data_IF_199902452799
#
_entry.id   IF_199902452799
#
_cell.length_a   1.000
_cell.length_b   1.000
_cell.length_c   1.000
_cell.angle_alpha   90.00
_cell.angle_beta   90.00
_cell.angle_gamma   90.00
#
_symmetry.space_group_name_H-M   'P 1'
#
loop_
_entity.id
_entity.type
_entity.pdbx_description
1 polymer ?
#
# COMPACT_ATOMS: atom_id res chain seq x y z
N UNK A 1 -57.65 -2.82 -19.77
CA UNK A 1 -57.73 -2.85 -17.77
C UNK A 1 -56.42 -3.19 -18.05
N UNK A 2 -55.05 -2.31 -18.18
CA UNK A 2 -54.62 -2.08 -16.44
C UNK A 2 -53.98 -3.17 -15.69
N UNK A 3 -52.91 -3.38 -15.99
CA UNK A 3 -51.74 -4.44 -15.31
C UNK A 3 -50.59 -4.10 -15.65
N UNK A 4 -49.60 -3.57 -16.69
CA UNK A 4 -48.47 -3.11 -17.01
C UNK A 4 -47.39 -2.29 -16.59
N UNK A 5 -47.74 -1.13 -15.58
CA UNK A 5 -47.23 -0.30 -16.10
C UNK A 5 -46.59 0.61 -14.02
N UNK A 6 -46.91 -0.56 -13.47
CA UNK A 6 -46.27 0.12 -11.95
C UNK A 6 -45.08 -0.74 -11.08
N UNK A 7 -44.48 -1.61 -11.78
CA UNK A 7 -43.38 -2.32 -10.93
C UNK A 7 -41.95 -2.21 -11.42
N UNK A 8 -42.01 -1.23 -12.30
CA UNK A 8 -40.17 -0.68 -12.51
C UNK A 8 -39.90 0.44 -12.47
N UNK A 9 -40.65 1.58 -10.92
CA UNK A 9 -39.75 2.45 -10.55
C UNK A 9 -38.60 1.37 -9.43
N UNK A 10 -37.15 0.80 -9.74
CA UNK A 10 -36.23 0.49 -9.51
C UNK A 10 -35.69 2.28 -9.16
N UNK A 11 -35.81 2.62 -7.96
CA UNK A 11 -35.17 3.84 -7.39
C UNK A 11 -33.74 4.06 -8.05
N UNK A 12 -33.64 5.02 -9.16
CA UNK A 12 -32.57 4.95 -9.25
C UNK A 12 -32.62 6.49 -8.20
N UNK A 13 -31.54 5.81 -7.02
CA UNK A 13 -30.64 6.69 -6.11
C UNK A 13 -30.10 7.25 -6.68
N UNK A 14 -30.33 8.70 -6.53
CA UNK A 14 -29.18 10.15 -7.27
C UNK A 14 -28.15 10.07 -6.65
N UNK A 15 -27.12 9.32 -6.96
CA UNK A 15 -25.49 9.51 -6.83
C UNK A 15 -25.12 10.79 -6.17
N UNK A 16 -24.78 10.74 -4.80
CA UNK A 16 -24.52 12.17 -4.45
C UNK A 16 -23.10 13.01 -5.34
N UNK A 17 -23.26 14.06 -5.30
CA UNK A 17 -22.26 14.51 -6.64
C UNK A 17 -20.65 14.52 -5.97
N UNK A 18 -20.58 13.93 -4.55
CA UNK A 18 -19.58 13.20 -4.42
C UNK A 18 -19.22 11.59 -4.76
N UNK A 19 -19.75 10.72 -5.05
CA UNK A 19 -19.67 9.60 -5.18
C UNK A 19 -19.77 9.75 -6.81
N UNK A 20 -20.63 10.63 -7.60
CA UNK A 20 -20.34 11.07 -9.17
C UNK A 20 -19.17 11.30 -9.52
N UNK A 21 -18.59 12.11 -8.49
CA UNK A 21 -17.17 12.91 -8.93
C UNK A 21 -16.03 11.45 -9.06
N UNK A 22 -15.96 10.89 -8.20
CA UNK A 22 -15.08 9.66 -8.13
C UNK A 22 -14.95 8.71 -8.75
N UNK A 23 -16.83 7.95 -9.19
CA UNK A 23 -16.75 7.42 -10.30
C UNK A 23 -16.72 7.33 -11.17
N UNK A 24 -16.43 8.70 -11.92
CA UNK A 24 -15.96 9.16 -13.42
C UNK A 24 -14.45 8.55 -13.58
N UNK A 25 -13.46 8.15 -12.46
CA UNK A 25 -12.31 7.73 -12.66
C UNK A 25 -11.53 8.40 -13.07
N UNK A 26 -10.31 8.02 -13.56
CA UNK A 26 -8.93 9.00 -14.35
C UNK A 26 -7.65 8.65 -13.30
N UNK A 27 -7.08 8.90 -13.95
CA UNK A 27 -5.18 8.79 -13.54
C UNK A 27 -5.11 10.33 -12.80
N UNK A 28 -5.45 11.25 -12.82
CA UNK A 28 -5.94 12.46 -12.22
C UNK A 28 -5.99 12.46 -10.37
N UNK A 29 -7.57 11.77 -10.87
CA UNK A 29 -8.18 11.97 -9.46
C UNK A 29 -7.57 10.29 -8.26
N UNK A 30 -6.99 9.39 -9.03
CA UNK A 30 -6.00 8.78 -8.43
C UNK A 30 -4.59 9.71 -8.07
N UNK A 31 -4.27 10.21 -8.59
CA UNK A 31 -3.40 10.79 -7.75
C UNK A 31 -3.68 12.48 -6.84
N UNK A 32 -4.76 12.43 -7.29
CA UNK A 32 -5.61 13.68 -6.27
C UNK A 32 -6.01 12.67 -5.04
N UNK A 33 -6.21 11.69 -5.00
CA UNK A 33 -6.58 10.48 -3.67
C UNK A 33 -5.55 10.75 -3.11
N UNK A 34 -4.49 9.98 -3.68
CA UNK A 34 -2.88 9.61 -2.72
C UNK A 34 -2.28 10.82 -2.10
N UNK A 35 -2.29 12.23 -3.13
CA UNK A 35 -1.87 13.70 -2.46
C UNK A 35 -2.81 14.22 -1.31
N UNK A 36 -4.10 13.75 -1.27
CA UNK A 36 -4.61 14.00 -0.24
C UNK A 36 -4.94 13.04 0.93
N UNK A 37 -4.24 11.87 0.90
CA UNK A 37 -3.95 11.28 1.70
C UNK A 37 -2.55 11.30 2.50
N UNK A 38 -1.25 11.80 1.77
CA UNK A 38 -0.27 12.14 2.36
C UNK A 38 -0.34 13.23 2.89
N UNK A 39 -1.08 14.43 2.39
CA UNK A 39 -1.20 15.66 3.21
C UNK A 39 -2.27 15.76 4.71
N UNK A 40 -2.76 14.23 4.41
CA UNK A 40 -3.62 14.02 5.96
C UNK A 40 -2.84 13.29 6.86
N UNK A 41 -1.85 12.40 6.36
CA UNK A 41 -0.95 11.22 6.86
C UNK A 41 0.02 12.59 7.48
N UNK A 42 0.47 13.15 6.81
CA UNK A 42 1.77 13.89 7.22
C UNK A 42 1.35 15.35 8.80
N UNK A 43 -0.57 15.66 8.06
CA UNK A 43 -0.92 16.80 8.95
C UNK A 43 -0.89 15.96 10.81
N UNK A 44 -1.97 14.75 10.41
CA UNK A 44 -1.92 13.99 11.73
C UNK A 44 -0.30 13.42 12.13
N UNK A 45 0.37 13.29 11.54
CA UNK A 45 1.94 13.18 12.41
C UNK A 45 2.33 14.02 12.49
N UNK A 46 2.40 15.26 12.58
CA UNK A 46 2.81 16.65 12.51
C UNK A 46 1.77 17.52 14.05
N UNK A 47 0.41 16.46 14.29
CA UNK A 47 -0.37 16.48 15.37
C UNK A 47 0.09 16.23 16.30
N UNK A 48 0.45 14.61 16.29
CA UNK A 48 0.84 13.59 17.23
C UNK A 48 2.29 14.01 17.57
N UNK A 49 3.00 14.42 16.67
CA UNK A 49 4.21 14.87 17.27
C UNK A 49 4.68 15.94 18.09
N UNK A 50 3.86 16.81 18.11
CA UNK A 50 3.47 18.24 18.57
C UNK A 50 3.13 17.53 20.11
N UNK A 51 1.44 17.27 19.87
CA UNK A 51 0.97 16.55 21.12
C UNK A 51 2.17 15.69 22.26
N UNK A 52 2.71 14.71 21.41
CA UNK A 52 3.26 13.49 22.62
C UNK A 52 4.76 13.90 22.08
N UNK A 53 5.51 14.99 21.79
CA UNK A 53 6.92 14.97 21.86
C UNK A 53 7.50 14.31 22.72
N UNK A 54 7.00 14.20 24.00
CA UNK A 54 7.91 13.85 25.70
C UNK A 54 7.96 12.13 25.37
N UNK A 55 7.31 11.48 24.59
CA UNK A 55 6.81 10.15 24.36
C UNK A 55 7.57 9.52 22.91
N UNK A 56 8.37 10.43 22.39
CA UNK A 56 8.79 10.25 21.13
C UNK A 56 10.51 10.19 21.37
N UNK A 57 10.78 9.23 20.61
CA UNK A 57 12.45 9.05 21.02
C UNK A 57 13.06 9.01 19.40
N UNK A 58 12.84 10.35 19.34
CA UNK A 58 13.69 10.67 17.44
C UNK A 58 14.76 10.80 17.23
N UNK A 59 15.51 9.92 18.35
CA UNK A 59 16.92 9.03 17.91
C UNK A 59 16.69 7.43 17.74
N UNK A 60 16.19 7.17 18.39
CA UNK A 60 15.48 5.46 18.48
C UNK A 60 13.87 5.29 18.34
N UNK A 61 13.82 5.40 17.07
CA UNK A 61 12.39 4.86 17.29
C UNK A 61 11.39 3.72 18.01
N UNK A 62 12.41 2.87 17.77
CA UNK A 62 12.20 1.38 18.36
C UNK A 62 12.55 1.24 19.21
N UNK A 63 13.26 2.13 20.20
CA UNK A 63 13.61 2.55 21.78
C UNK A 63 12.36 1.71 22.51
N UNK A 64 11.43 2.10 22.29
CA UNK A 64 10.19 1.90 23.43
C UNK A 64 8.88 2.03 22.45
N UNK A 65 7.72 1.17 23.03
CA UNK A 65 6.39 0.64 22.35
C UNK A 65 5.93 2.32 21.98
N UNK A 66 5.56 3.01 23.12
CA UNK A 66 4.90 4.63 23.30
C UNK A 66 5.65 5.38 21.67
N UNK A 67 6.83 5.39 22.06
CA UNK A 67 7.83 6.06 20.79
C UNK A 67 7.46 5.48 19.07
N UNK A 68 7.23 3.66 19.01
CA UNK A 68 6.79 3.56 17.98
C UNK A 68 5.19 4.03 17.88
N UNK A 69 4.72 4.03 19.22
CA UNK A 69 2.76 4.16 18.57
C UNK A 69 2.96 5.75 18.28
N UNK A 70 3.28 6.70 18.95
CA UNK A 70 2.87 8.13 19.04
C UNK A 70 3.42 8.88 17.71
N UNK A 71 4.77 7.98 17.27
CA UNK A 71 6.13 8.46 16.27
C UNK A 71 5.54 8.35 14.93
N UNK A 72 4.89 6.87 15.30
CA UNK A 72 4.76 6.12 13.58
C UNK A 72 2.91 5.60 13.39
N UNK A 73 2.86 5.02 14.52
CA UNK A 73 1.92 4.13 14.37
C UNK A 73 0.32 4.53 14.17
N UNK A 74 0.19 5.47 15.30
CA UNK A 74 -1.05 5.96 15.67
C UNK A 74 -1.38 7.31 13.86
N UNK A 75 -0.49 7.97 13.38
CA UNK A 75 -0.79 8.37 12.26
C UNK A 75 -1.51 7.64 11.07
N UNK A 76 -0.26 6.58 10.92
CA UNK A 76 -0.85 5.72 9.79
C UNK A 76 -2.15 5.21 9.99
N UNK A 77 -2.81 4.51 10.97
CA UNK A 77 -3.62 4.00 11.66
C UNK A 77 -4.90 5.01 11.63
N UNK A 78 -4.92 6.22 11.44
CA UNK A 78 -5.86 6.96 11.41
C UNK A 78 -6.10 7.68 10.05
N UNK A 79 -4.69 7.62 9.33
CA UNK A 79 -4.98 7.78 7.78
C UNK A 79 -5.62 6.86 7.11
N UNK A 80 -5.56 5.66 7.44
CA UNK A 80 -5.83 4.38 6.97
C UNK A 80 -7.41 3.90 7.47
N UNK A 81 -7.91 4.26 8.78
CA UNK A 81 -9.39 4.16 8.52
C UNK A 81 -9.72 5.62 8.18
N UNK A 82 -8.97 6.42 8.25
CA UNK A 82 -10.19 7.72 6.98
C UNK A 82 -9.93 7.41 5.38
N UNK A 83 -8.85 6.62 4.90
CA UNK A 83 -9.49 6.23 3.52
C UNK A 83 -10.49 5.08 3.68
N UNK A 84 -10.56 3.84 4.65
CA UNK A 84 -11.65 2.97 4.50
C UNK A 84 -13.10 4.13 4.68
N UNK A 85 -13.03 4.95 5.94
CA UNK A 85 -14.39 6.19 5.91
C UNK A 85 -14.83 6.61 4.81
N UNK A 86 -13.48 6.86 3.94
CA UNK A 86 -13.54 7.36 2.44
C UNK A 86 -14.17 6.14 1.60
N UNK A 87 -13.76 5.26 1.60
CA UNK A 87 -14.18 3.92 0.81
C UNK A 87 -15.72 3.28 0.85
N UNK A 88 -15.66 3.39 2.50
CA UNK A 88 -17.36 3.25 2.87
C UNK A 88 -18.47 4.43 2.09
N UNK A 89 -18.21 5.68 2.18
CA UNK A 89 -18.26 6.80 1.80
C UNK A 89 -18.38 7.04 0.16
N UNK A 90 -18.17 6.96 -0.49
CA UNK A 90 -18.32 6.68 -2.19
C UNK A 90 -18.78 4.80 -1.87
N UNK A 91 -19.21 4.50 -1.35
CA UNK A 91 -19.58 2.68 -1.42
C UNK A 91 -19.31 1.66 -2.29
N UNK A 92 -17.44 1.95 -2.38
CA UNK A 92 -16.74 1.04 -2.83
C UNK A 92 -16.39 0.34 -1.95
N UNK A 93 -17.13 -0.58 -0.82
CA UNK A 93 -16.39 -1.67 0.18
C UNK A 93 -16.04 -3.10 -0.41
N UNK A 94 -17.48 -3.09 -1.13
CA UNK A 94 -17.56 -4.54 -1.76
C UNK A 94 -16.79 -4.46 -3.67
N UNK A 95 -16.50 -3.63 -3.82
CA UNK A 95 -15.86 -3.40 -5.11
C UNK A 95 -14.24 -3.39 -4.88
N UNK A 96 -13.98 -2.82 -3.47
CA UNK A 96 -12.43 -2.86 -2.83
C UNK A 96 -12.29 -4.23 -2.60
N UNK A 97 -12.94 -4.51 -1.12
CA UNK A 97 -12.89 -5.99 -0.81
C UNK A 97 -12.95 -7.53 -1.26
N UNK A 98 -14.09 -7.12 -2.27
CA UNK A 98 -14.06 -8.33 -3.02
C UNK A 98 -13.73 -8.99 -4.17
N UNK A 99 -13.81 -10.24 -4.99
CA UNK A 99 -13.14 -10.36 -5.43
C UNK A 99 -12.69 -9.41 -6.92
N UNK A 100 -11.63 -9.62 -7.38
CA UNK A 100 -11.15 -8.69 -8.54
C UNK A 100 -11.64 -9.10 -9.66
N UNK A 101 -12.23 -8.21 -10.27
CA UNK A 101 -13.39 -8.37 -11.40
C UNK A 101 -12.12 -9.24 -13.02
N UNK A 102 -10.98 -9.08 -13.03
CA UNK A 102 -9.93 -9.76 -13.54
C UNK A 102 -9.14 -10.70 -13.12
N UNK A 103 -9.58 -12.19 -13.10
CA UNK A 103 -8.40 -13.06 -13.13
C UNK A 103 -7.12 -12.93 -13.46
N UNK A 104 -6.26 -13.03 -12.30
CA UNK A 104 -4.34 -13.12 -12.49
C UNK A 104 -3.97 -14.60 -13.15
N UNK A 105 -3.18 -14.28 -13.68
CA UNK A 105 -2.27 -15.48 -14.60
C UNK A 105 -1.20 -16.33 -13.48
N UNK A 106 -0.92 -17.57 -13.95
CA UNK A 106 -0.23 -18.63 -13.29
C UNK A 106 1.46 -18.15 -12.85
N UNK A 107 1.74 -17.32 -13.66
CA UNK A 107 3.44 -16.94 -13.55
C UNK A 107 3.18 -15.24 -12.60
N UNK A 108 2.00 -15.13 -12.79
CA UNK A 108 1.75 -13.68 -11.51
C UNK A 108 2.10 -13.95 -10.22
N UNK A 109 2.00 -15.87 -10.18
CA UNK A 109 2.50 -16.47 -8.31
C UNK A 109 3.72 -15.80 -8.07
N UNK A 110 4.56 -16.17 -9.41
CA UNK A 110 6.65 -15.33 -9.38
C UNK A 110 6.59 -15.01 -8.61
N UNK A 111 5.21 -13.73 -7.76
CA UNK A 111 5.68 -12.39 -7.29
C UNK A 111 5.42 -12.88 -5.47
N UNK A 112 4.85 -14.18 -5.35
CA UNK A 112 4.43 -14.34 -4.27
C UNK A 112 6.18 -14.76 -3.09
N UNK A 113 6.94 -16.00 -3.80
CA UNK A 113 8.37 -15.94 -3.48
C UNK A 113 9.38 -15.26 -3.53
N UNK A 114 8.65 -14.27 -4.26
CA UNK A 114 9.93 -12.96 -4.40
C UNK A 114 9.90 -11.92 -3.69
N UNK A 115 8.11 -12.04 -2.93
CA UNK A 115 7.67 -11.18 -0.88
C UNK A 115 8.81 -12.44 -0.30
N UNK A 116 7.92 -13.58 -0.22
CA UNK A 116 8.62 -14.24 1.25
C UNK A 116 9.97 -14.70 1.44
N UNK A 117 10.25 -14.57 0.19
CA UNK A 117 11.89 -14.92 0.89
C UNK A 117 12.55 -14.48 1.63
N UNK A 118 12.43 -12.99 0.87
CA UNK A 118 13.52 -11.61 1.52
C UNK A 118 12.84 -11.52 3.27
N UNK A 119 11.46 -12.13 3.27
CA UNK A 119 10.81 -11.49 4.61
C UNK A 119 11.73 -12.66 5.50
N UNK A 120 11.35 -13.69 5.11
CA UNK A 120 12.17 -14.99 5.85
C UNK A 120 13.99 -14.49 6.08
N UNK A 121 14.60 -14.45 5.13
CA UNK A 121 15.50 -13.89 5.64
C UNK A 121 15.92 -12.63 6.66
N UNK A 122 15.19 -11.84 6.25
CA UNK A 122 15.50 -10.31 7.35
C UNK A 122 14.54 -11.06 8.31
N UNK A 123 13.78 -12.15 8.85
CA UNK A 123 13.44 -12.56 9.92
C UNK A 123 14.29 -13.59 10.60
N UNK A 124 15.17 -14.41 10.07
CA UNK A 124 16.16 -15.30 10.18
C UNK A 124 17.23 -14.40 10.66
N UNK A 125 17.44 -13.66 9.90
CA UNK A 125 19.06 -12.42 10.04
C UNK A 125 18.90 -11.55 11.01
N UNK A 126 17.52 -11.43 11.55
CA UNK A 126 17.53 -10.34 12.94
C UNK A 126 18.15 -10.89 14.05
N UNK A 127 18.75 -10.06 14.82
CA UNK A 127 19.08 -10.33 16.43
C UNK A 127 18.18 -9.75 17.03
N UNK A 128 17.24 -10.67 17.39
CA UNK A 128 15.88 -10.50 18.23
C UNK A 128 16.52 -10.00 19.68
N UNK A 129 17.67 -10.14 20.33
CA UNK A 129 17.52 -10.01 21.77
C UNK A 129 17.75 -8.64 21.97
N UNK A 130 18.08 -7.71 20.59
CA UNK A 130 17.89 -6.23 20.72
C UNK A 130 17.14 -5.56 21.26
N UNK A 131 15.83 -6.29 21.31
CA UNK A 131 14.24 -5.65 21.32
C UNK A 131 13.67 -6.35 22.39
N UNK A 132 12.90 -5.33 22.86
CA UNK A 132 11.63 -5.79 23.76
C UNK A 132 10.68 -6.93 23.25
N UNK A 133 10.21 -7.88 23.99
CA UNK A 133 8.84 -8.27 23.52
C UNK A 133 7.83 -7.71 22.93
N UNK A 134 7.70 -6.33 23.55
CA UNK A 134 6.65 -5.18 23.36
C UNK A 134 7.27 -4.88 22.32
N UNK A 135 8.44 -4.25 22.09
CA UNK A 135 8.80 -3.39 20.82
C UNK A 135 8.49 -4.22 19.28
N UNK A 136 8.87 -5.31 19.51
CA UNK A 136 8.40 -6.60 18.55
C UNK A 136 7.00 -6.62 18.56
N UNK A 137 5.91 -7.01 19.14
CA UNK A 137 4.98 -6.99 19.18
C UNK A 137 3.98 -5.38 18.64
N UNK A 138 4.65 -4.58 18.82
CA UNK A 138 4.28 -3.19 18.40
C UNK A 138 4.70 -2.95 17.45
N UNK A 139 6.16 -3.17 16.86
CA UNK A 139 6.51 -3.11 15.49
C UNK A 139 5.79 -3.56 14.65
N UNK A 140 5.07 -5.22 14.35
CA UNK A 140 4.43 -5.79 13.93
C UNK A 140 3.02 -5.81 13.93
N UNK A 141 2.41 -4.54 14.91
CA UNK A 141 1.02 -4.00 14.86
C UNK A 141 1.09 -2.48 14.21
N UNK A 142 2.52 -2.25 14.22
CA UNK A 142 2.52 -0.77 13.30
C UNK A 142 2.59 -1.23 11.75
N UNK A 143 3.64 -2.46 11.28
CA UNK A 143 3.47 -2.87 10.26
C UNK A 143 1.82 -3.70 9.36
N UNK A 144 1.43 -3.85 10.26
CA UNK A 144 -0.44 -4.53 10.10
C UNK A 144 -0.71 -2.65 9.78
N UNK A 145 -0.81 -1.95 10.13
CA UNK A 145 -1.40 -0.80 10.14
C UNK A 145 -0.81 0.17 8.64
N UNK A 146 0.53 -0.32 7.89
CA UNK A 146 1.38 -0.15 7.18
C UNK A 146 0.58 -0.77 5.88
N UNK A 147 0.31 -1.80 6.07
CA UNK A 147 0.03 -2.94 5.27
C UNK A 147 -1.72 -2.41 4.44
N UNK A 148 -2.02 -1.97 5.48
CA UNK A 148 -3.62 -2.00 5.51
C UNK A 148 -3.70 -0.43 5.14
N UNK A 149 -3.41 0.99 5.46
CA UNK A 149 -3.50 1.75 5.00
C UNK A 149 -2.67 2.09 3.29
N UNK A 150 -1.60 1.38 3.29
CA UNK A 150 -1.11 2.09 1.87
C UNK A 150 -1.66 1.18 1.02
N UNK A 151 -1.81 -0.08 0.96
CA UNK A 151 -2.41 -0.96 -0.13
C UNK A 151 -4.18 -0.89 0.10
N UNK A 152 -4.97 -0.33 1.00
CA UNK A 152 -6.32 0.17 0.83
C UNK A 152 -6.02 1.60 -0.36
N UNK A 153 -4.81 2.47 -0.28
CA UNK A 153 -5.27 3.67 -0.58
C UNK A 153 -4.67 3.13 -2.35
N UNK A 154 -3.41 2.10 -2.38
CA UNK A 154 -2.82 2.05 -3.96
C UNK A 154 -3.42 0.56 -4.53
N UNK A 155 -3.77 -0.13 -4.34
CA UNK A 155 -4.42 -1.42 -4.20
C UNK A 155 -6.09 -1.62 -4.44
N UNK A 156 -6.29 -1.14 -3.68
CA UNK A 156 -8.01 -0.68 -3.46
C UNK A 156 -8.47 0.34 -4.09
N UNK A 157 -8.61 1.57 -3.86
CA UNK A 157 -8.70 3.10 -4.16
C UNK A 157 -8.11 3.54 -5.81
N UNK A 158 -7.00 3.81 -5.75
CA UNK A 158 -6.26 4.33 -7.26
C UNK A 158 -6.69 3.18 -7.93
N UNK A 159 -6.13 1.62 -7.68
CA UNK A 159 -6.60 0.61 -8.73
C UNK A 159 -8.22 0.70 -8.93
N UNK A 160 -9.19 1.03 -8.56
CA UNK A 160 -10.18 0.89 -8.74
C UNK A 160 -10.80 2.27 -9.54
N UNK A 161 -10.29 3.32 -8.92
CA UNK A 161 -10.42 4.46 -9.91
C UNK A 161 -9.70 4.74 -11.46
N UNK A 162 -8.25 3.82 -11.07
CA UNK A 162 -8.20 3.56 -12.73
C UNK A 162 -9.20 3.12 -13.89
N UNK A 163 -9.36 1.96 -12.89
CA UNK A 163 -10.34 0.51 -13.80
C UNK A 163 -11.72 1.81 -13.83
N UNK A 164 -12.38 2.63 -13.36
CA UNK A 164 -13.12 3.02 -13.58
C UNK A 164 -13.51 3.95 -15.03
N UNK A 165 -11.84 4.89 -14.86
CA UNK A 165 -11.24 5.36 -15.70
C UNK A 165 -11.17 4.74 -17.18
N UNK A 166 -11.04 3.22 -17.28
CA UNK A 166 -11.40 2.87 -18.58
C UNK A 166 -9.90 2.22 -19.01
N UNK A 167 -8.88 2.45 -18.16
CA UNK A 167 -7.24 2.16 -18.40
C UNK A 167 -7.27 0.47 -18.37
N UNK A 168 -5.96 0.18 -19.33
CA UNK A 168 -5.92 -1.16 -19.48
C UNK A 168 -5.18 -1.44 -18.00
N UNK A 169 -5.26 -2.92 -17.49
CA UNK A 169 -4.46 -3.72 -16.34
C UNK A 169 -2.87 -3.06 -16.44
N UNK A 170 -2.28 -3.19 -17.37
CA UNK A 170 -1.07 -2.77 -17.28
C UNK A 170 -0.92 -1.28 -16.91
N UNK A 171 -2.01 -0.16 -17.36
CA UNK A 171 -1.48 0.94 -17.21
C UNK A 171 -2.19 1.30 -15.38
N UNK A 172 -3.00 0.78 -15.23
CA UNK A 172 -3.32 0.22 -13.84
C UNK A 172 -2.62 0.11 -12.89
N UNK A 173 -1.46 -0.71 -12.92
CA UNK A 173 -0.46 -1.65 -12.63
C UNK A 173 0.43 -0.53 -12.30
N UNK A 174 1.20 0.20 -13.81
CA UNK A 174 2.16 1.51 -13.56
C UNK A 174 1.69 2.24 -12.31
N UNK A 175 0.46 2.88 -13.08
CA UNK A 175 -0.02 4.17 -12.28
C UNK A 175 -0.18 4.14 -11.17
N UNK A 176 -0.66 2.78 -10.57
CA UNK A 176 -0.74 2.28 -8.76
C UNK A 176 0.76 2.34 -8.14
N UNK A 177 1.57 1.45 -8.93
CA UNK A 177 2.76 1.29 -8.69
C UNK A 177 3.63 2.42 -8.47
N UNK A 178 3.53 3.30 -9.49
CA UNK A 178 4.03 4.63 -9.24
C UNK A 178 3.84 5.91 -8.36
N UNK A 179 2.72 5.64 -7.95
CA UNK A 179 1.42 6.23 -7.13
C UNK A 179 2.54 6.09 -5.30
N UNK A 180 2.25 4.35 -5.37
CA UNK A 180 2.72 3.76 -4.26
C UNK A 180 4.44 4.54 -4.06
N UNK A 181 4.99 4.17 -4.82
CA UNK A 181 6.84 4.66 -5.03
C UNK A 181 6.58 6.17 -4.84
N UNK A 182 6.02 7.36 -5.40
CA UNK A 182 5.74 8.28 -5.41
C UNK A 182 5.62 8.94 -3.87
N UNK A 183 4.64 8.46 -3.16
CA UNK A 183 4.41 8.03 -2.10
C UNK A 183 5.77 8.42 -0.99
N UNK A 184 6.63 7.87 -1.18
CA UNK A 184 8.29 7.35 -0.47
C UNK A 184 8.66 8.97 -0.50
N UNK A 185 8.33 9.56 -1.60
CA UNK A 185 9.44 11.01 -1.77
C UNK A 185 8.88 12.28 -0.71
N UNK A 186 8.03 11.51 -0.08
CA UNK A 186 7.94 12.77 1.26
C UNK A 186 9.15 12.67 2.32
N UNK A 187 9.39 11.25 2.46
CA UNK A 187 10.92 11.24 3.27
C UNK A 187 11.77 12.00 3.25
N UNK A 188 11.98 12.96 1.45
CA UNK A 188 13.22 14.05 1.65
C UNK A 188 12.34 15.23 2.38
N UNK A 189 11.04 15.62 2.62
CA UNK A 189 10.45 16.09 3.63
C UNK A 189 10.83 16.29 4.74
N UNK A 190 11.09 15.08 5.49
CA UNK A 190 11.36 14.67 6.62
C UNK A 190 12.78 14.42 6.64
N UNK A 191 13.75 15.01 6.03
CA UNK A 191 15.21 14.88 6.61
C UNK A 191 15.73 13.58 5.88
N UNK A 192 15.13 12.67 4.78
CA UNK A 192 15.83 11.61 4.53
C UNK A 192 16.95 11.95 3.19
N UNK A 193 18.43 11.45 3.15
CA UNK A 193 19.29 11.81 2.25
C UNK A 193 18.69 11.61 0.54
N UNK A 194 18.87 12.84 -0.44
CA UNK A 194 17.92 12.19 -1.23
C UNK A 194 18.30 11.28 -1.71
N UNK A 195 19.64 10.67 -2.37
CA UNK A 195 20.20 9.46 -2.96
C UNK A 195 19.18 8.58 -2.23
N UNK A 196 19.17 8.19 -0.88
CA UNK A 196 18.14 7.23 -0.11
C UNK A 196 16.91 7.52 -0.99
N UNK A 197 15.95 8.39 -0.48
CA UNK A 197 14.91 8.83 -1.20
C UNK A 197 14.65 8.28 -2.62
N UNK A 198 15.58 8.52 -3.37
CA UNK A 198 15.58 8.07 -5.26
C UNK A 198 15.50 6.29 -5.18
N UNK A 199 16.25 5.78 -4.81
CA UNK A 199 16.87 4.27 -4.31
C UNK A 199 15.53 3.80 -3.46
N UNK A 200 14.46 4.40 -3.11
CA UNK A 200 13.35 3.79 -2.25
C UNK A 200 12.34 4.47 -2.97
N UNK A 201 12.05 5.13 -4.13
CA UNK A 201 11.46 5.45 -4.76
C UNK A 201 11.56 4.04 -6.03
N UNK A 202 12.61 4.08 -6.59
CA UNK A 202 12.84 3.18 -7.36
C UNK A 202 13.00 1.62 -6.59
N UNK A 203 13.14 1.28 -5.68
CA UNK A 203 12.89 -0.23 -5.48
C UNK A 203 11.13 0.27 -5.16
N UNK A 204 10.66 0.43 -4.39
CA UNK A 204 9.23 0.37 -4.11
C UNK A 204 8.07 0.69 -5.33
N UNK A 205 8.28 1.13 -6.51
CA UNK A 205 8.09 0.71 -7.77
C UNK A 205 8.05 -0.58 -7.94
N UNK A 206 9.13 -1.01 -7.89
CA UNK A 206 8.58 -2.95 -8.27
C UNK A 206 8.55 -3.29 -7.51
N UNK A 207 8.27 -3.33 -6.00
CA UNK A 207 7.45 -4.07 -4.49
C UNK A 207 6.08 -3.58 -4.89
N UNK A 208 5.66 -2.80 -4.91
CA UNK A 208 3.99 -2.00 -5.51
C UNK A 208 3.94 -2.88 -6.91
N UNK A 209 4.59 -3.18 -7.64
CA UNK A 209 4.55 -4.01 -9.08
C UNK A 209 4.17 -5.66 -8.57
N UNK A 210 5.08 -6.01 -7.50
CA UNK A 210 4.57 -7.07 -6.60
C UNK A 210 3.35 -7.62 -6.24
N UNK A 211 2.92 -6.33 -5.12
CA UNK A 211 1.47 -6.25 -4.59
C UNK A 211 0.17 -5.99 -5.52
N UNK A 212 0.45 -5.64 -6.68
CA UNK A 212 -0.11 -5.69 -7.76
C UNK A 212 -0.38 -6.86 -7.96
N UNK A 213 0.60 -7.45 -8.49
CA UNK A 213 0.76 -9.09 -9.00
C UNK A 213 -0.06 -10.02 -8.17
N UNK A 214 0.23 -10.12 -6.57
CA UNK A 214 0.00 -10.66 -5.62
C UNK A 214 -1.93 -10.25 -5.74
N UNK A 215 -2.26 -9.27 -5.85
CA UNK A 215 -3.59 -9.12 -5.74
C UNK A 215 -4.60 -9.55 -6.79
N UNK A 216 -3.98 -9.18 -7.86
CA UNK A 216 -4.27 -9.85 -9.40
C UNK A 216 -4.40 -11.90 -9.17
N UNK A 217 -3.44 -12.32 -8.87
CA UNK A 217 -3.31 -13.84 -9.16
C UNK A 217 -3.99 -14.46 -7.81
N UNK A 218 -4.44 -13.76 -6.20
CA UNK A 218 -5.46 -14.39 -5.44
C UNK A 218 -6.38 -13.58 -5.57
N UNK A 219 -6.52 -12.20 -6.26
CA UNK A 219 -8.18 -11.95 -6.40
C UNK A 219 -8.85 -11.36 -5.37
N UNK A 220 -7.73 -10.93 -4.06
CA UNK A 220 -8.14 -9.73 -3.30
C UNK A 220 -6.93 -8.63 -2.96
N UNK A 221 -7.31 -7.97 -2.14
CA UNK A 221 -6.01 -6.78 -1.46
C UNK A 221 -6.06 -7.18 -0.20
N UNK A 222 -6.43 -8.19 0.07
CA UNK A 222 -5.89 -8.81 1.68
C UNK A 222 -4.55 -9.49 1.88
N UNK A 223 -4.23 -10.15 0.66
CA UNK A 223 -2.88 -10.66 0.63
C UNK A 223 -1.59 -9.85 0.40
N UNK A 224 -1.60 -8.80 -0.78
CA UNK A 224 -0.85 -7.81 -0.39
C UNK A 224 -0.81 -6.65 0.96
N UNK A 225 -1.89 -6.71 0.96
CA UNK A 225 -2.06 -6.21 2.24
C UNK A 225 -1.25 -7.09 3.73
N UNK A 226 -1.37 -7.87 3.71
CA UNK A 226 -0.42 -8.94 5.01
C UNK A 226 0.71 -9.53 4.36
N UNK A 227 1.48 -9.13 3.06
CA UNK A 227 2.57 -9.52 2.65
C UNK A 227 3.40 -8.11 2.94
N UNK A 228 2.84 -6.99 2.58
CA UNK A 228 3.34 -5.97 2.78
C UNK A 228 3.56 -5.58 4.84
N UNK A 229 1.99 -6.06 4.98
CA UNK A 229 2.79 -6.06 6.90
C UNK A 229 3.62 -6.76 7.29
N UNK A 230 4.07 -7.60 6.56
CA UNK A 230 5.48 -8.68 7.22
C UNK A 230 6.87 -7.96 6.71
N UNK A 231 6.58 -7.54 5.77
CA UNK A 231 7.80 -6.67 4.71
C UNK A 231 8.59 -5.59 5.87
N UNK A 232 7.69 -5.00 6.04
CA UNK A 232 7.69 -4.07 6.69
C UNK A 232 8.60 -3.86 8.29
N UNK A 233 7.89 -4.26 8.79
CA UNK A 233 8.80 -4.54 10.41
C UNK A 233 9.92 -5.29 10.27
N UNK A 234 9.53 -6.16 9.46
CA UNK A 234 10.60 -7.90 9.25
C UNK A 234 11.93 -7.01 8.83
N UNK A 235 11.98 -5.83 7.64
CA UNK A 235 12.87 -4.91 7.40
C UNK A 235 13.29 -4.24 8.38
N UNK A 236 12.47 -2.94 8.95
CA UNK A 236 12.76 -2.56 10.15
C UNK A 236 13.77 -3.04 11.38
N UNK A 237 12.92 -3.79 11.52
CA UNK A 237 13.92 -4.84 12.87
C UNK A 237 15.39 -5.46 12.73
N UNK A 238 15.38 -5.88 11.27
CA UNK A 238 16.45 -6.37 10.76
C UNK A 238 17.52 -5.26 10.39
N UNK A 239 17.30 -4.14 9.93
CA UNK A 239 18.16 -2.76 9.66
C UNK A 239 18.20 -2.37 10.88
N UNK A 240 17.34 -2.29 12.10
CA UNK A 240 17.95 -1.31 13.44
C UNK A 240 17.03 -0.48 13.08
N UNK A 241 15.76 0.19 12.42
CA UNK A 241 15.10 1.24 11.94
C UNK A 241 15.18 1.46 10.61
N UNK A 242 14.46 2.62 10.67
CA UNK A 242 13.39 2.87 9.29
C UNK A 242 14.60 3.26 8.34
N UNK A 243 15.45 4.09 8.76
CA UNK A 243 16.69 4.85 7.77
C UNK A 243 17.91 3.97 8.09
N UNK A 244 18.18 3.13 8.46
CA UNK A 244 19.20 2.69 8.75
C UNK A 244 19.78 1.45 7.51
N UNK A 245 20.51 1.71 6.99
CA UNK A 245 21.31 0.91 5.87
C UNK A 245 22.61 0.29 5.93
N UNK A 246 23.13 0.59 7.41
CA UNK A 246 24.44 0.37 7.84
C UNK A 246 24.25 -0.42 9.11
N UNK A 247 23.70 -0.44 10.33
CA UNK A 247 23.90 -1.09 11.35
C UNK A 247 22.95 -2.18 11.46
N UNK A 248 23.68 -3.12 11.16
CA UNK A 248 22.50 -4.68 10.60
C UNK A 248 22.23 -4.98 12.25
N UNK A 249 21.67 -5.14 12.61
CA UNK A 249 20.70 -6.00 13.88
C UNK A 249 21.17 -7.34 13.93
N UNK A 250 21.98 -8.13 13.47
CA UNK A 250 22.27 -9.42 13.33
C UNK A 250 23.25 -9.82 12.42
N UNK A 251 22.69 -10.90 11.17
CA UNK A 251 23.48 -11.94 10.29
C UNK A 251 23.86 -10.84 9.18
N UNK A 252 24.78 -10.12 8.87
CA UNK A 252 25.39 -9.44 7.61
C UNK A 252 25.20 -9.87 6.17
N UNK A 253 25.63 -11.25 6.33
CA UNK A 253 25.37 -12.37 4.59
C UNK A 253 23.31 -12.29 4.80
N UNK A 254 22.78 -12.96 5.79
CA UNK A 254 21.62 -13.03 5.40
C UNK A 254 20.64 -11.74 4.64
N UNK A 255 20.75 -10.84 6.18
CA UNK A 255 20.30 -9.66 5.20
C UNK A 255 20.83 -8.65 3.55
N UNK A 256 22.21 -8.68 3.89
CA UNK A 256 22.60 -8.48 1.91
C UNK A 256 22.06 -9.34 1.34
N UNK A 257 21.75 -11.07 1.60
CA UNK A 257 21.22 -11.52 0.50
C UNK A 257 19.63 -10.72 0.46
N UNK A 258 18.74 -10.53 1.18
CA UNK A 258 17.72 -10.34 1.26
C UNK A 258 17.40 -8.52 0.49
N UNK A 259 18.81 -7.71 0.79
CA UNK A 259 18.89 -6.75 0.05
C UNK A 259 18.73 -6.85 -1.41
N UNK A 260 19.29 -8.00 -2.66
CA UNK A 260 19.51 -8.56 -3.36
C UNK A 260 17.69 -8.52 -4.19
N UNK A 261 17.08 -8.61 -3.48
CA UNK A 261 15.51 -8.71 -3.74
C UNK A 261 14.81 -7.30 -4.20
N UNK A 262 15.61 -6.10 -3.68
CA UNK A 262 14.92 -4.88 -4.03
C UNK A 262 15.36 -4.56 -5.09
N UNK A 263 16.72 -5.51 -6.17
CA UNK A 263 17.05 -5.10 -7.27
C UNK A 263 16.24 -6.08 -8.33
N UNK A 264 15.88 -7.25 -8.06
CA UNK A 264 14.91 -8.15 -8.36
C UNK A 264 13.69 -7.66 -8.86
N UNK A 265 13.19 -6.98 -7.66
CA UNK A 265 11.91 -5.91 -7.41
C UNK A 265 11.27 -5.36 -8.93
N UNK A 266 12.30 -4.58 -9.17
CA UNK A 266 12.92 -3.75 -10.03
C UNK A 266 12.87 -4.21 -11.84
N UNK A 267 14.00 -5.16 -11.83
CA UNK A 267 14.04 -5.89 -12.60
C UNK A 267 12.44 -6.57 -13.42
N UNK A 268 11.74 -7.38 -12.30
CA UNK A 268 10.94 -8.04 -12.75
C UNK A 268 9.78 -7.03 -12.63
N UNK A 269 9.21 -6.29 -12.33
CA UNK A 269 8.18 -5.02 -12.46
C UNK A 269 8.87 -4.80 -13.79
N UNK A 270 9.99 -4.67 -14.44
CA UNK A 270 9.92 -4.30 -16.12
C UNK A 270 9.31 -5.46 -16.79
N UNK A 271 9.80 -6.45 -16.63
CA UNK A 271 9.10 -7.79 -17.79
C UNK A 271 7.45 -7.97 -16.84
N UNK A 272 7.06 -7.56 -15.86
CA UNK A 272 5.57 -7.60 -15.77
C UNK A 272 5.31 -6.47 -16.34
N UNK A 273 5.64 -5.43 -16.94
CA UNK A 273 4.77 -4.23 -17.79
C UNK A 273 4.48 -4.82 -19.11
N UNK A 274 5.47 -5.64 -19.72
CA UNK A 274 5.09 -6.95 -20.76
C UNK A 274 4.00 -7.73 -20.72
N UNK A 275 4.39 -8.46 -19.84
CA UNK A 275 3.45 -9.56 -19.22
C UNK A 275 1.49 -9.44 -19.05
N UNK A 276 1.67 -8.36 -18.29
CA UNK A 276 0.01 -7.57 -17.85
C UNK A 276 -0.77 -7.19 -19.20
N UNK A 277 -1.85 -7.87 -19.26
CA UNK A 277 -2.94 -7.45 -19.69
C UNK A 277 -3.98 -7.67 -19.26
N UNK A 278 -5.25 -7.13 -20.17
CA UNK A 278 -6.86 -7.12 -19.39
C UNK A 278 -7.44 -5.92 -19.41
N UNK A 279 -8.66 -5.81 -19.39
CA UNK A 279 -9.22 -4.44 -18.82
C UNK A 279 -10.29 -4.25 -18.14
N UNK A 280 -11.15 -3.75 -17.32
CA UNK A 280 -12.23 -3.43 -16.43
C UNK A 280 -12.59 -2.66 -17.37
N UNK A 281 -14.29 -3.08 -17.74
CA UNK A 281 -15.10 -2.31 -18.49
C UNK A 281 -16.18 -1.71 -17.59
N UNK A 282 -16.46 -0.51 -17.16
CA UNK A 282 -17.65 -0.15 -15.94
C UNK A 282 -18.79 -1.03 -17.28
N UNK A 283 -19.84 -1.30 -16.07
CA UNK A 283 -21.52 -1.93 -16.81
C UNK A 283 -21.75 -0.95 -17.87
N UNK A 284 -22.13 0.29 -17.69
CA UNK A 284 -22.24 0.63 -18.88
C UNK A 284 -22.04 0.65 -20.33
N UNK A 285 -20.87 0.23 -20.69
CA UNK A 285 -19.87 -0.09 -21.65
C UNK A 285 -20.03 -1.55 -22.57
N UNK A 286 -20.67 -2.17 -21.50
CA UNK A 286 -21.43 -3.90 -21.99
C UNK A 286 -22.59 -3.74 -22.50
N UNK A 287 -23.59 -2.59 -23.15
CA UNK A 287 -24.63 -2.97 -23.63
C UNK A 287 -24.37 -1.99 -24.81
N UNK A 288 -23.44 -1.87 -25.36
CA UNK A 288 -23.51 -1.28 -27.09
C UNK A 288 -22.93 -2.34 -27.74
#
# INVERSE_FOLDING_TARGET
>A
MRGDHVVEVITQTKQSGWARFWNHGGWWRALLLVVGYLVIYEGIGLLIGTAFHDQIDTKNLFATPESIVFGIALAILIAGLLALTFTWSVGWLREVFGRQPVAGRGWMWIAVPLLVIPIILRAAGTDWSKYTVAVILTTLAFGLCVGFAEELVTRGLAVNILRRGGYSERVVMVISSLLFALMHSINALNGQAPLTVVITVLYTFGFGTMMYLVMRVTGSIIWPMLLHAATDPTTFLATGGIDTTTASAGSAELLSLAGIFNWIYIVFAIVAIFLVKGTVFPERKRLR
#
